data_IF_961017872389
#
_entry.id   IF_961017872389
#
_cell.length_a   1.000
_cell.length_b   1.000
_cell.length_c   1.000
_cell.angle_alpha   90.00
_cell.angle_beta   90.00
_cell.angle_gamma   90.00
#
_symmetry.space_group_name_H-M   'P 1'
#
loop_
_entity.id
_entity.type
_entity.pdbx_description
1 polymer ?
#
# COMPACT_ATOMS: atom_id res chain seq x y z
N UNK A 1 -55.46 82.95 -61.17
CA UNK A 1 -55.18 84.63 -60.70
C UNK A 1 -55.31 84.23 -58.88
N UNK A 2 -54.84 84.39 -58.29
CA UNK A 2 -53.60 85.17 -58.42
C UNK A 2 -51.99 84.52 -57.70
N UNK A 3 -50.86 84.90 -58.25
CA UNK A 3 -50.03 84.82 -58.33
C UNK A 3 -49.15 84.99 -56.97
N UNK A 4 -48.20 84.35 -56.56
CA UNK A 4 -46.95 84.27 -56.05
C UNK A 4 -46.82 86.06 -55.25
N UNK A 5 -46.31 85.41 -54.22
CA UNK A 5 -45.29 86.93 -53.17
C UNK A 5 -44.46 85.88 -52.70
N UNK A 6 -42.61 86.11 -52.86
CA UNK A 6 -41.52 85.71 -52.41
C UNK A 6 -41.46 85.76 -50.83
N UNK A 7 -40.39 85.20 -50.82
CA UNK A 7 -39.64 84.93 -49.60
C UNK A 7 -39.48 85.90 -48.46
N UNK A 8 -39.27 85.76 -47.47
CA UNK A 8 -37.96 86.29 -46.44
C UNK A 8 -38.08 86.06 -44.90
N UNK A 9 -37.04 85.82 -44.33
CA UNK A 9 -36.98 86.30 -42.74
C UNK A 9 -37.40 85.28 -41.51
N UNK A 10 -36.83 83.93 -41.40
CA UNK A 10 -36.17 83.52 -40.26
C UNK A 10 -36.51 83.57 -38.96
N UNK A 11 -36.78 82.41 -38.03
CA UNK A 11 -36.50 82.17 -36.85
C UNK A 11 -37.40 82.60 -35.37
N UNK A 12 -37.91 81.97 -34.49
CA UNK A 12 -38.59 81.79 -33.06
C UNK A 12 -38.05 80.81 -32.71
N UNK A 13 -36.72 80.15 -32.17
CA UNK A 13 -36.02 79.82 -31.31
C UNK A 13 -36.75 78.59 -29.88
N UNK A 14 -36.22 77.55 -30.42
CA UNK A 14 -36.43 76.44 -29.69
C UNK A 14 -35.51 76.14 -28.55
N UNK A 15 -35.74 76.44 -26.92
CA UNK A 15 -34.37 76.50 -25.97
C UNK A 15 -34.23 75.32 -25.69
N UNK A 16 -32.58 75.49 -25.83
CA UNK A 16 -31.88 73.80 -26.04
C UNK A 16 -31.91 73.32 -24.53
N UNK A 17 -32.41 72.02 -24.58
CA UNK A 17 -32.20 70.99 -23.53
C UNK A 17 -30.78 70.87 -23.60
N UNK A 18 -30.02 70.82 -22.16
CA UNK A 18 -28.46 70.51 -22.05
C UNK A 18 -28.64 69.44 -21.82
N UNK A 19 -28.07 68.47 -23.13
CA UNK A 19 -27.64 67.23 -23.45
C UNK A 19 -25.97 67.14 -23.30
N UNK A 20 -25.34 66.77 -22.58
CA UNK A 20 -23.82 66.64 -22.87
C UNK A 20 -23.80 65.84 -23.94
N UNK A 21 -23.75 65.77 -24.73
CA UNK A 21 -23.35 65.29 -26.16
C UNK A 21 -21.64 64.86 -25.82
N UNK A 22 -21.38 63.34 -26.17
CA UNK A 22 -20.11 62.76 -25.75
C UNK A 22 -18.69 63.45 -26.71
N UNK A 23 -19.18 63.96 -27.78
CA UNK A 23 -18.58 64.82 -28.89
C UNK A 23 -17.92 66.63 -27.98
N UNK A 24 -18.71 66.60 -27.08
CA UNK A 24 -17.96 67.96 -26.28
C UNK A 24 -17.58 67.44 -25.70
N UNK A 25 -17.55 66.68 -24.65
CA UNK A 25 -16.64 66.17 -23.76
C UNK A 25 -15.60 65.93 -24.19
N UNK A 26 -15.33 65.30 -25.42
CA UNK A 26 -14.13 64.96 -25.75
C UNK A 26 -13.22 66.01 -26.52
N UNK A 27 -13.82 67.04 -27.21
CA UNK A 27 -13.56 68.63 -27.44
C UNK A 27 -13.00 69.34 -26.02
N UNK A 28 -13.93 69.17 -24.96
CA UNK A 28 -13.13 69.60 -23.45
C UNK A 28 -11.83 68.77 -23.50
N UNK A 29 -11.71 67.57 -23.68
CA UNK A 29 -10.42 67.26 -23.13
C UNK A 29 -9.38 67.12 -24.40
N UNK A 30 -9.53 67.83 -25.09
CA UNK A 30 -8.88 68.31 -26.20
C UNK A 30 -8.30 69.77 -26.10
N UNK A 31 -9.08 70.36 -25.16
CA UNK A 31 -8.25 71.54 -24.48
C UNK A 31 -7.53 71.90 -23.44
N UNK A 32 -7.29 71.11 -23.04
CA UNK A 32 -5.89 70.78 -21.28
C UNK A 32 -4.97 71.17 -21.64
N UNK A 33 -4.61 72.20 -21.14
CA UNK A 33 -3.49 73.24 -21.02
C UNK A 33 -3.08 72.13 -19.26
N UNK A 34 -1.50 71.39 -19.33
CA UNK A 34 -1.41 70.68 -18.32
C UNK A 34 -0.45 71.42 -17.41
N UNK A 35 -0.47 73.01 -17.68
CA UNK A 35 0.42 73.70 -16.98
C UNK A 35 -0.98 75.02 -16.02
N UNK A 36 -1.86 74.79 -16.21
CA UNK A 36 -3.09 75.49 -15.53
C UNK A 36 -4.03 74.81 -15.05
N UNK A 37 -4.14 73.99 -13.97
CA UNK A 37 -5.21 73.28 -13.74
C UNK A 37 -6.30 73.62 -13.39
N UNK A 38 -6.63 74.89 -12.80
CA UNK A 38 -7.80 75.68 -12.17
C UNK A 38 -8.85 76.01 -13.24
N UNK A 39 -8.54 75.80 -14.26
CA UNK A 39 -9.44 76.33 -15.60
C UNK A 39 -10.05 75.27 -16.28
N UNK A 40 -9.91 74.07 -16.14
CA UNK A 40 -10.32 72.69 -16.66
C UNK A 40 -11.99 72.89 -16.42
N UNK A 41 -12.63 72.39 -17.66
CA UNK A 41 -14.21 72.46 -17.72
C UNK A 41 -14.80 71.66 -16.40
N UNK A 42 -15.85 71.62 -16.27
CA UNK A 42 -16.48 71.13 -15.05
C UNK A 42 -16.64 69.56 -15.26
N UNK A 43 -16.88 68.80 -16.67
CA UNK A 43 -17.26 67.51 -16.73
C UNK A 43 -16.43 66.62 -16.62
N UNK A 44 -14.70 67.01 -17.03
CA UNK A 44 -13.64 66.45 -16.58
C UNK A 44 -13.41 66.84 -15.85
N UNK A 45 -13.75 67.54 -14.79
CA UNK A 45 -13.13 67.17 -12.83
C UNK A 45 -14.24 66.18 -12.57
N UNK A 46 -15.26 66.51 -13.16
CA UNK A 46 -16.10 64.74 -12.34
C UNK A 46 -15.52 63.86 -13.15
N UNK A 47 -15.37 63.69 -14.50
CA UNK A 47 -14.60 62.10 -14.82
C UNK A 47 -13.82 61.97 -14.30
N UNK A 48 -12.61 62.61 -14.21
CA UNK A 48 -11.22 62.99 -12.90
C UNK A 48 -11.50 62.11 -11.85
N UNK A 49 -12.90 62.86 -11.22
CA UNK A 49 -12.85 62.33 -9.77
C UNK A 49 -13.55 61.01 -9.20
N UNK A 50 -14.48 61.08 -10.64
CA UNK A 50 -15.14 59.53 -10.75
C UNK A 50 -14.26 58.27 -11.37
N UNK A 51 -12.92 58.40 -11.82
CA UNK A 51 -12.07 57.91 -12.19
C UNK A 51 -11.04 57.18 -11.07
N UNK A 52 -10.71 58.88 -10.23
CA UNK A 52 -9.72 58.57 -9.02
C UNK A 52 -10.55 57.78 -7.58
N UNK A 53 -11.67 58.07 -7.74
CA UNK A 53 -12.85 57.23 -6.88
C UNK A 53 -12.79 55.14 -7.28
N UNK A 54 -13.10 55.44 -8.72
CA UNK A 54 -13.07 53.76 -8.90
C UNK A 54 -11.79 53.11 -8.82
N UNK A 55 -10.87 54.20 -9.30
CA UNK A 55 -9.17 53.32 -9.15
C UNK A 55 -9.04 53.03 -7.47
N UNK A 56 -9.53 53.91 -6.77
CA UNK A 56 -9.39 54.09 -5.33
C UNK A 56 -9.90 52.43 -4.51
N UNK A 57 -11.24 52.46 -5.01
CA UNK A 57 -12.52 51.15 -4.80
C UNK A 57 -11.66 50.09 -5.68
N UNK A 58 -11.05 49.70 -6.40
CA UNK A 58 -10.85 48.77 -7.10
C UNK A 58 -9.18 48.13 -6.42
N UNK A 59 -8.16 49.50 -6.10
CA UNK A 59 -7.05 48.99 -5.28
C UNK A 59 -7.32 48.70 -3.96
N UNK A 60 -8.45 49.01 -2.87
CA UNK A 60 -9.24 48.42 -2.32
C UNK A 60 -10.04 47.14 -1.98
N UNK A 61 -10.31 46.95 -3.00
CA UNK A 61 -10.93 45.50 -2.98
C UNK A 61 -10.20 44.56 -3.57
N UNK A 62 -9.12 44.87 -4.37
CA UNK A 62 -7.54 44.01 -4.79
C UNK A 62 -6.75 43.50 -3.46
N UNK A 63 -6.40 45.06 -2.75
CA UNK A 63 -5.77 45.08 -1.05
C UNK A 63 -6.36 44.17 -0.38
N UNK A 64 -7.91 44.17 0.27
CA UNK A 64 -7.96 44.26 1.00
C UNK A 64 -9.10 43.27 1.28
N UNK A 65 -10.03 43.10 0.30
CA UNK A 65 -11.54 42.32 0.21
C UNK A 65 -10.86 41.09 -0.10
N UNK A 66 -10.43 40.76 -1.26
CA UNK A 66 -10.26 39.74 -2.15
C UNK A 66 -9.34 38.65 -1.06
N UNK A 67 -7.90 39.06 -0.34
CA UNK A 67 -7.49 38.03 0.59
C UNK A 67 -8.42 37.94 1.78
N UNK A 68 -9.37 38.41 2.29
CA UNK A 68 -10.00 38.44 3.15
C UNK A 68 -11.43 37.15 3.15
N UNK A 69 -12.06 37.49 1.63
CA UNK A 69 -12.52 36.51 1.10
C UNK A 69 -12.37 35.09 0.93
N UNK A 70 -11.05 35.01 0.53
CA UNK A 70 -9.89 33.77 0.23
C UNK A 70 -9.86 32.95 1.40
N UNK A 71 -9.43 33.81 2.56
CA UNK A 71 -9.18 33.06 4.09
C UNK A 71 -10.67 32.25 4.03
N UNK A 72 -11.53 33.54 4.62
CA UNK A 72 -12.73 32.68 4.47
C UNK A 72 -12.97 31.52 3.65
N UNK A 73 -12.88 31.33 2.60
CA UNK A 73 -13.32 30.26 1.64
C UNK A 73 -12.80 29.19 2.11
N UNK A 74 -11.29 29.38 2.18
CA UNK A 74 -9.93 28.92 2.97
C UNK A 74 -10.40 27.66 4.26
N UNK A 75 -11.03 28.70 5.17
CA UNK A 75 -11.35 28.07 6.32
C UNK A 75 -12.73 27.42 6.49
N UNK A 76 -13.37 27.78 5.75
CA UNK A 76 -15.01 27.10 5.54
C UNK A 76 -14.12 25.55 4.69
N UNK A 77 -13.50 25.39 3.94
CA UNK A 77 -12.73 24.28 3.27
C UNK A 77 -12.61 23.15 4.55
N UNK A 78 -11.53 24.21 5.09
CA UNK A 78 -10.95 23.06 6.11
C UNK A 78 -11.42 22.72 6.99
N UNK A 79 -12.94 23.54 7.69
CA UNK A 79 -13.99 22.80 8.59
C UNK A 79 -14.39 21.52 7.94
N UNK A 80 -15.30 21.52 6.75
CA UNK A 80 -15.74 20.92 6.33
C UNK A 80 -14.85 19.90 6.09
N UNK A 81 -13.55 19.75 5.67
CA UNK A 81 -12.53 18.44 5.19
C UNK A 81 -12.52 17.99 6.91
N UNK A 82 -12.10 18.92 8.09
CA UNK A 82 -12.49 18.32 9.40
C UNK A 82 -13.35 17.62 10.46
N UNK A 83 -14.56 18.14 9.67
CA UNK A 83 -15.91 17.27 10.13
C UNK A 83 -15.96 16.01 9.28
N UNK A 84 -15.72 16.02 7.82
CA UNK A 84 -16.10 14.38 7.12
C UNK A 84 -14.54 13.77 7.64
N UNK A 85 -13.41 13.91 8.29
CA UNK A 85 -12.40 13.44 8.86
C UNK A 85 -12.89 12.59 10.38
N UNK A 86 -13.71 13.17 11.01
CA UNK A 86 -13.95 13.28 12.40
C UNK A 86 -15.36 11.99 12.20
N UNK A 87 -16.46 12.50 11.44
CA UNK A 87 -17.03 11.54 10.82
C UNK A 87 -16.69 10.15 10.31
N UNK A 88 -15.87 10.20 9.65
CA UNK A 88 -14.73 8.73 9.43
C UNK A 88 -14.60 7.82 10.44
N UNK A 89 -13.42 8.70 11.24
CA UNK A 89 -12.53 8.22 12.22
C UNK A 89 -13.97 7.43 13.54
N UNK A 90 -14.54 8.85 13.67
CA UNK A 90 -16.26 8.19 15.01
C UNK A 90 -16.94 6.74 14.11
N UNK A 91 -17.09 6.50 12.80
CA UNK A 91 -17.70 5.79 12.37
C UNK A 91 -16.45 4.31 12.52
N UNK A 92 -15.55 4.74 12.14
CA UNK A 92 -14.36 3.61 12.75
C UNK A 92 -14.15 2.89 13.91
N UNK A 93 -14.18 4.46 15.39
CA UNK A 93 -14.81 3.87 16.12
C UNK A 93 -16.02 3.44 16.71
N UNK A 94 -16.93 3.46 16.47
CA UNK A 94 -18.39 2.77 16.46
C UNK A 94 -18.31 1.51 16.29
N UNK A 95 -17.74 0.89 15.55
CA UNK A 95 -17.48 -0.54 14.92
C UNK A 95 -16.59 -1.33 15.69
N UNK A 96 -15.42 -0.58 16.06
CA UNK A 96 -14.10 -0.60 16.82
C UNK A 96 -14.76 -2.11 18.04
N UNK A 97 -15.19 -1.50 19.07
CA UNK A 97 -15.78 -2.87 19.71
C UNK A 97 -16.03 -4.19 19.22
N UNK A 98 -17.09 -4.16 17.84
CA UNK A 98 -17.85 -5.01 17.14
C UNK A 98 -16.42 -6.12 16.33
N UNK A 99 -16.04 -4.94 16.16
CA UNK A 99 -14.27 -6.03 16.04
C UNK A 99 -13.13 -6.63 16.45
N UNK A 100 -13.56 -5.87 17.35
CA UNK A 100 -12.60 -6.44 18.47
C UNK A 100 -13.35 -7.59 19.01
N UNK A 101 -14.26 -7.71 19.12
CA UNK A 101 -15.21 -8.90 19.68
C UNK A 101 -15.16 -10.11 18.33
N UNK A 102 -15.12 -9.45 18.06
CA UNK A 102 -14.97 -10.72 16.08
C UNK A 102 -14.00 -10.92 16.27
N UNK A 103 -12.89 -10.53 16.64
CA UNK A 103 -11.25 -11.33 16.19
C UNK A 103 -11.23 -11.92 17.40
N UNK A 104 -11.76 -11.70 18.68
CA UNK A 104 -11.80 -12.73 19.97
C UNK A 104 -12.57 -14.17 19.60
N UNK A 105 -13.56 -13.91 19.16
CA UNK A 105 -14.23 -15.05 18.36
C UNK A 105 -13.70 -15.95 17.38
N UNK A 106 -13.21 -14.79 16.64
CA UNK A 106 -11.84 -15.98 15.61
C UNK A 106 -10.82 -16.66 16.28
N UNK A 107 -10.20 -15.66 16.80
CA UNK A 107 -9.30 -16.37 17.91
C UNK A 107 -9.27 -17.59 18.40
N UNK A 108 -10.69 -17.25 19.51
CA UNK A 108 -11.07 -18.78 19.93
C UNK A 108 -11.27 -19.81 19.31
N UNK A 109 -12.20 -19.87 17.97
CA UNK A 109 -12.38 -20.79 17.02
C UNK A 109 -11.30 -21.09 16.22
N UNK A 110 -10.25 -20.12 16.39
CA UNK A 110 -8.93 -21.03 15.32
C UNK A 110 -7.98 -21.78 16.45
N UNK A 111 -7.81 -21.69 18.18
CA UNK A 111 -7.26 -21.92 18.66
C UNK A 111 -8.10 -23.43 19.42
N UNK A 112 -9.06 -23.39 19.46
CA UNK A 112 -10.17 -24.39 19.03
C UNK A 112 -9.92 -25.35 17.94
N UNK A 113 -9.14 -25.50 16.86
CA UNK A 113 -9.38 -25.86 15.80
C UNK A 113 -7.33 -26.08 15.63
N UNK A 114 -6.54 -25.42 16.03
CA UNK A 114 -5.27 -25.22 16.43
C UNK A 114 -4.96 -26.94 17.33
N UNK A 115 -6.16 -27.22 18.38
CA UNK A 115 -5.73 -27.81 19.46
C UNK A 115 -6.24 -29.26 19.05
N UNK A 116 -6.95 -29.44 17.54
CA UNK A 116 -7.53 -30.46 16.90
C UNK A 116 -6.48 -30.82 16.55
N UNK A 117 -5.30 -30.11 16.15
CA UNK A 117 -4.28 -30.39 14.69
C UNK A 117 -2.93 -30.66 15.93
N UNK A 118 -2.90 -32.13 15.98
CA UNK A 118 -2.07 -32.74 17.32
C UNK A 118 -0.56 -32.00 16.75
N UNK A 119 -0.15 -31.45 17.96
CA UNK A 119 1.39 -30.89 17.74
C UNK A 119 2.43 -32.20 17.53
N UNK A 120 2.69 -31.59 16.31
CA UNK A 120 3.79 -32.66 15.99
C UNK A 120 5.49 -32.54 16.70
N UNK A 121 5.83 -33.26 17.04
CA UNK A 121 7.25 -33.73 18.01
C UNK A 121 7.16 -34.99 17.75
N UNK A 122 7.57 -35.28 16.37
CA UNK A 122 7.64 -37.32 16.18
C UNK A 122 8.83 -36.92 14.97
N UNK A 123 9.74 -36.41 14.94
CA UNK A 123 10.91 -36.43 14.66
C UNK A 123 11.83 -37.44 14.63
N UNK A 124 11.98 -37.88 16.29
CA UNK A 124 12.47 -39.31 16.28
C UNK A 124 11.99 -40.43 16.00
N UNK A 125 10.36 -40.84 15.56
CA UNK A 125 9.92 -41.29 15.15
C UNK A 125 9.95 -41.67 13.91
N UNK A 126 9.77 -40.74 13.37
CA UNK A 126 10.16 -40.37 11.54
C UNK A 126 11.33 -40.64 11.40
N UNK A 127 12.39 -41.00 11.67
CA UNK A 127 13.60 -41.86 11.38
C UNK A 127 13.35 -43.22 11.51
N UNK A 128 12.90 -43.77 12.46
CA UNK A 128 12.41 -45.08 12.79
C UNK A 128 11.12 -45.84 11.68
N UNK A 129 10.20 -44.82 11.49
CA UNK A 129 8.78 -45.47 10.17
C UNK A 129 10.11 -45.42 8.90
N UNK A 130 10.82 -44.60 8.47
CA UNK A 130 11.79 -44.51 7.57
C UNK A 130 12.84 -45.90 7.71
N UNK A 131 13.15 -46.13 8.43
CA UNK A 131 13.89 -47.21 9.09
C UNK A 131 13.41 -49.01 8.63
N UNK A 132 12.03 -48.83 9.35
CA UNK A 132 11.47 -50.10 9.06
C UNK A 132 10.53 -50.12 7.65
N UNK A 133 10.05 -48.76 7.08
CA UNK A 133 9.78 -48.81 5.67
C UNK A 133 11.12 -49.35 4.74
N UNK A 134 12.09 -48.99 4.86
CA UNK A 134 13.24 -49.92 4.76
C UNK A 134 13.74 -50.85 4.20
N UNK A 135 13.73 -51.32 5.84
CA UNK A 135 13.82 -53.06 6.22
C UNK A 135 12.85 -53.36 5.63
N UNK A 136 11.31 -53.13 5.64
CA UNK A 136 10.34 -53.98 5.09
C UNK A 136 10.22 -54.23 3.57
N UNK A 137 10.84 -53.24 3.17
CA UNK A 137 11.28 -53.53 1.45
C UNK A 137 12.64 -54.45 1.16
N UNK A 138 13.58 -54.49 2.14
CA UNK A 138 14.38 -55.35 1.62
C UNK A 138 15.77 -54.38 1.35
N UNK A 139 16.08 -53.36 1.65
CA UNK A 139 16.99 -52.66 1.85
C UNK A 139 17.76 -52.79 3.42
N UNK A 140 19.32 -52.83 2.78
CA UNK A 140 20.31 -52.56 4.22
C UNK A 140 20.89 -51.07 4.01
N UNK A 141 20.00 -50.58 5.23
CA UNK A 141 20.74 -48.87 5.60
C UNK A 141 22.40 -49.72 6.07
N UNK A 142 23.04 -48.51 5.39
CA UNK A 142 24.77 -48.41 6.11
C UNK A 142 24.57 -47.48 6.95
N UNK A 143 23.99 -46.29 6.81
CA UNK A 143 24.00 -44.96 7.43
C UNK A 143 22.96 -44.46 7.15
N UNK A 144 22.32 -43.97 8.40
CA UNK A 144 21.18 -42.96 8.33
C UNK A 144 21.48 -42.03 9.50
N UNK A 145 21.77 -40.34 8.80
CA UNK A 145 22.15 -39.23 9.53
C UNK A 145 21.33 -38.07 9.20
N UNK A 146 20.92 -37.28 10.97
CA UNK A 146 20.26 -36.10 10.87
C UNK A 146 21.63 -35.46 10.23
N UNK A 147 20.88 -34.13 9.29
CA UNK A 147 21.77 -33.13 9.01
C UNK A 147 21.10 -32.21 10.00
N UNK A 148 22.42 -31.41 9.94
CA UNK A 148 21.79 -29.76 10.86
C UNK A 148 20.54 -29.26 10.63
N UNK A 149 19.42 -28.62 11.40
CA UNK A 149 18.78 -27.95 11.08
C UNK A 149 18.27 -26.59 9.70
N UNK A 150 18.36 -26.50 8.72
CA UNK A 150 18.06 -25.38 7.87
C UNK A 150 16.72 -24.60 8.46
N UNK A 151 16.80 -23.19 9.16
CA UNK A 151 16.12 -22.48 8.99
C UNK A 151 15.63 -21.80 7.95
N UNK A 152 14.14 -21.70 7.59
CA UNK A 152 13.38 -20.78 5.97
C UNK A 152 12.82 -19.39 7.20
N UNK A 153 12.06 -18.76 6.10
CA UNK A 153 11.18 -17.36 6.73
C UNK A 153 9.86 -18.17 7.94
N UNK A 154 9.69 -19.08 7.07
CA UNK A 154 8.02 -19.52 7.37
C UNK A 154 8.04 -21.07 8.06
N UNK A 155 9.39 -22.01 7.67
CA UNK A 155 9.72 -23.63 8.49
C UNK A 155 11.22 -23.67 8.23
N UNK A 156 11.15 -24.64 9.06
CA UNK A 156 12.43 -25.28 9.83
C UNK A 156 12.72 -26.71 8.99
N UNK A 157 13.43 -27.21 7.84
CA UNK A 157 14.30 -28.36 6.90
C UNK A 157 14.68 -28.96 7.69
N UNK A 158 14.58 -30.25 8.18
CA UNK A 158 15.09 -31.13 8.46
C UNK A 158 15.67 -32.05 7.59
N UNK A 159 16.94 -32.05 7.19
CA UNK A 159 17.10 -32.84 6.43
C UNK A 159 18.13 -34.22 7.02
N UNK A 160 17.84 -35.65 6.08
CA UNK A 160 17.95 -36.42 7.02
C UNK A 160 19.27 -36.93 5.75
N UNK A 161 20.32 -37.66 5.65
CA UNK A 161 21.42 -38.75 4.52
C UNK A 161 20.74 -39.83 4.92
N UNK A 162 21.30 -40.60 3.83
CA UNK A 162 21.05 -42.06 3.87
C UNK A 162 21.44 -42.68 2.78
N UNK A 163 21.93 -43.57 3.56
CA UNK A 163 23.06 -44.77 2.60
C UNK A 163 22.31 -45.85 2.94
N UNK A 164 22.21 -46.64 1.88
CA UNK A 164 21.29 -47.78 1.65
C UNK A 164 22.04 -48.91 0.21
N UNK A 165 21.67 -50.02 0.70
CA UNK A 165 21.89 -50.91 -0.64
C UNK A 165 21.39 -52.21 -0.49
N UNK A 166 20.59 -52.41 -1.96
CA UNK A 166 19.65 -53.33 -2.11
C UNK A 166 19.87 -53.42 -3.87
N UNK A 167 18.50 -54.85 -4.08
CA UNK A 167 18.35 -54.79 -5.55
C UNK A 167 17.01 -53.34 -5.69
N UNK A 168 16.93 -52.95 -7.13
CA UNK A 168 16.41 -52.04 -8.19
C UNK A 168 14.95 -51.90 -7.38
N UNK A 169 14.07 -53.13 -7.37
CA UNK A 169 12.97 -53.22 -6.57
C UNK A 169 12.92 -52.90 -5.64
N UNK A 170 13.61 -53.21 -4.56
CA UNK A 170 13.49 -52.71 -2.91
C UNK A 170 13.19 -51.29 -2.99
N UNK A 171 14.43 -51.02 -3.86
CA UNK A 171 14.25 -48.93 -3.41
C UNK A 171 13.35 -48.50 -3.90
N UNK A 172 12.27 -48.89 -5.25
CA UNK A 172 11.02 -48.53 -5.60
C UNK A 172 10.27 -49.08 -4.75
N UNK A 173 9.85 -49.98 -3.72
CA UNK A 173 8.87 -50.15 -2.72
C UNK A 173 9.29 -49.10 -1.79
N UNK A 174 10.50 -48.87 -1.74
CA UNK A 174 10.98 -47.79 -0.09
C UNK A 174 10.67 -46.52 -0.86
N UNK A 175 10.83 -46.45 -1.43
CA UNK A 175 10.73 -44.93 -2.30
C UNK A 175 8.73 -44.99 -2.37
N UNK A 176 8.03 -45.63 -3.08
CA UNK A 176 6.61 -46.04 -2.40
C UNK A 176 6.18 -45.99 -1.16
N UNK A 177 7.06 -46.54 -0.14
CA UNK A 177 6.62 -46.86 1.16
C UNK A 177 6.76 -45.66 1.89
N UNK A 178 7.96 -44.75 1.51
CA UNK A 178 7.72 -43.64 1.96
C UNK A 178 6.85 -42.10 1.54
N UNK A 179 6.74 -42.30 0.57
CA UNK A 179 5.17 -41.95 0.07
C UNK A 179 4.25 -41.72 0.09
N UNK A 180 3.75 -42.70 1.47
CA UNK A 180 2.63 -43.55 1.39
C UNK A 180 2.62 -43.29 3.01
N UNK A 181 3.53 -42.45 3.57
CA UNK A 181 3.57 -42.22 5.27
C UNK A 181 2.68 -40.91 5.40
N UNK A 182 1.97 -41.29 6.57
CA UNK A 182 0.92 -40.06 7.13
C UNK A 182 1.66 -38.29 7.53
N UNK A 183 2.79 -38.35 6.82
CA UNK A 183 3.81 -37.49 7.03
C UNK A 183 4.56 -36.50 6.34
N UNK A 184 4.74 -35.38 6.06
CA UNK A 184 5.53 -34.79 4.80
C UNK A 184 7.02 -35.05 4.81
N UNK A 185 7.22 -35.92 3.66
CA UNK A 185 8.68 -36.41 3.36
C UNK A 185 9.09 -36.17 2.20
N UNK A 186 10.55 -35.10 1.89
CA UNK A 186 10.55 -35.43 0.13
C UNK A 186 12.15 -36.20 -0.12
N UNK A 187 11.84 -36.99 -1.35
CA UNK A 187 13.38 -37.05 -1.41
C UNK A 187 14.16 -36.21 -2.25
N UNK A 188 15.32 -36.02 -1.97
CA UNK A 188 16.20 -35.15 -3.23
C UNK A 188 17.34 -36.18 -3.16
N UNK A 189 18.49 -35.40 -4.62
CA UNK A 189 19.26 -35.87 -4.69
C UNK A 189 20.01 -37.09 -4.48
N UNK A 190 19.33 -37.91 -5.29
CA UNK A 190 19.70 -39.66 -5.03
C UNK A 190 20.45 -39.81 -6.29
N UNK A 191 21.75 -41.02 -5.55
CA UNK A 191 22.54 -41.49 -6.67
C UNK A 191 22.38 -42.88 -6.61
N UNK A 192 22.50 -43.19 -7.64
CA UNK A 192 22.33 -44.95 -7.61
C UNK A 192 23.99 -45.70 -8.67
N UNK A 193 24.68 -46.23 -7.65
CA UNK A 193 25.70 -47.06 -8.32
C UNK A 193 25.76 -48.57 -8.13
N UNK A 194 25.86 -49.61 -9.19
CA UNK A 194 25.68 -50.62 -9.49
C UNK A 194 27.44 -51.02 -9.08
N UNK A 195 27.35 -51.81 -8.32
CA UNK A 195 28.74 -52.54 -8.14
C UNK A 195 28.31 -54.31 -8.28
N UNK A 196 29.60 -54.28 -9.06
CA UNK A 196 29.72 -56.07 -9.55
C UNK A 196 29.74 -56.92 -8.13
N UNK A 197 28.66 -58.08 -8.16
CA UNK A 197 28.98 -58.90 -7.08
C UNK A 197 30.11 -59.64 -6.84
N UNK A 198 30.58 -59.22 -5.80
CA UNK A 198 32.09 -59.57 -5.68
C UNK A 198 32.12 -61.10 -5.28
N UNK A 199 30.79 -61.77 -4.73
CA UNK A 199 31.16 -62.83 -4.47
C UNK A 199 30.81 -64.02 -5.22
N UNK A 200 30.26 -63.55 -6.39
CA UNK A 200 29.51 -64.05 -7.78
C UNK A 200 28.52 -65.15 -7.42
N UNK A 201 27.94 -65.20 -6.66
CA UNK A 201 27.02 -66.22 -6.04
C UNK A 201 25.34 -66.00 -6.80
N UNK A 202 25.03 -64.67 -6.98
CA UNK A 202 23.88 -64.35 -8.17
C UNK A 202 24.60 -63.77 -9.10
N UNK A 203 23.69 -63.38 -10.43
CA UNK A 203 23.58 -62.24 -11.03
C UNK A 203 23.33 -61.60 -10.76
N UNK A 204 22.67 -61.09 -9.96
CA UNK A 204 21.72 -59.74 -9.63
C UNK A 204 22.42 -59.06 -9.20
N UNK A 205 23.26 -57.86 -9.69
CA UNK A 205 23.87 -56.27 -9.16
C UNK A 205 23.50 -56.19 -7.93
N UNK A 206 24.44 -56.04 -7.03
CA UNK A 206 24.11 -55.20 -5.48
C UNK A 206 24.32 -53.54 -6.05
N UNK A 207 23.47 -52.86 -5.65
CA UNK A 207 22.89 -51.28 -5.83
C UNK A 207 22.40 -50.26 -4.42
N UNK A 208 24.19 -49.63 -4.59
CA UNK A 208 23.93 -48.77 -3.78
C UNK A 208 23.35 -47.51 -4.01
N UNK A 209 22.94 -46.74 -2.89
CA UNK A 209 21.74 -45.78 -3.10
C UNK A 209 22.44 -44.60 -2.39
N UNK A 210 22.10 -43.55 -2.58
CA UNK A 210 22.68 -42.35 -1.46
C UNK A 210 21.33 -41.36 -1.58
N UNK A 211 20.77 -41.44 -0.61
CA UNK A 211 19.87 -39.78 -1.14
C UNK A 211 19.63 -39.05 0.48
N UNK A 212 19.38 -37.84 -0.02
CA UNK A 212 18.36 -36.80 1.41
C UNK A 212 17.53 -36.74 1.18
N UNK A 213 16.60 -37.69 2.27
CA UNK A 213 15.00 -36.99 2.68
C UNK A 213 15.52 -35.80 3.76
N UNK A 214 13.87 -34.92 3.15
CA UNK A 214 14.03 -33.69 3.70
C UNK A 214 12.20 -33.90 4.52
N UNK A 215 12.22 -33.75 5.86
CA UNK A 215 10.74 -33.23 6.48
C UNK A 215 10.90 -31.84 7.29
N UNK A 216 9.55 -31.30 6.93
CA UNK A 216 9.18 -29.90 7.65
C UNK A 216 8.53 -29.65 8.74
N UNK A 217 8.70 -28.33 9.62
CA UNK A 217 7.84 -28.54 10.67
C UNK A 217 7.72 -26.86 10.69
N UNK A 218 6.33 -26.32 10.76
CA UNK A 218 6.55 -24.87 11.16
C UNK A 218 7.48 -24.33 12.12
N UNK A 219 7.92 -23.06 12.27
CA UNK A 219 8.33 -22.07 13.61
C UNK A 219 6.82 -21.67 14.03
N UNK A 220 6.10 -22.07 14.62
CA UNK A 220 5.29 -21.31 15.51
C UNK A 220 5.82 -20.31 16.41
N UNK A 221 5.39 -19.41 16.70
CA UNK A 221 6.22 -18.34 17.69
C UNK A 221 6.24 -18.30 19.46
N UNK A 222 6.78 -19.80 19.13
CA UNK A 222 6.97 -20.64 20.85
C UNK A 222 8.26 -20.52 20.76
N UNK A 223 9.09 -20.09 19.53
CA UNK A 223 10.39 -20.25 19.78
C UNK A 223 11.40 -18.77 20.25
N UNK A 224 10.47 -17.91 20.37
CA UNK A 224 11.31 -16.44 21.08
C UNK A 224 10.95 -16.29 22.25
N UNK A 225 10.94 -17.13 23.13
CA UNK A 225 10.90 -17.02 24.71
C UNK A 225 12.09 -18.19 25.37
N UNK A 226 12.59 -18.87 24.43
CA UNK A 226 13.60 -19.53 25.23
C UNK A 226 15.16 -18.84 24.53
N UNK A 227 15.26 -17.79 23.98
CA UNK A 227 16.27 -17.08 23.97
C UNK A 227 16.59 -15.41 24.85
N UNK A 228 15.47 -15.33 25.37
CA UNK A 228 15.77 -14.49 26.32
C UNK A 228 16.08 -14.85 27.87
N UNK A 229 15.94 -16.05 28.21
CA UNK A 229 16.30 -16.83 29.54
C UNK A 229 17.89 -16.52 29.41
N UNK A 230 18.76 -17.03 28.41
CA UNK A 230 20.15 -17.08 28.40
C UNK A 230 20.62 -15.67 28.54
N UNK A 231 20.14 -14.62 28.45
CA UNK A 231 21.24 -12.99 28.33
C UNK A 231 20.87 -12.74 30.00
N UNK A 232 19.84 -13.27 30.61
CA UNK A 232 19.15 -12.58 31.98
C UNK A 232 20.57 -12.72 32.84
N UNK A 233 20.94 -14.44 32.78
CA UNK A 233 21.89 -15.06 33.53
C UNK A 233 23.57 -14.55 33.63
N UNK A 234 24.09 -13.65 32.76
CA UNK A 234 25.40 -13.37 32.48
C UNK A 234 25.50 -11.87 33.19
N UNK A 235 24.68 -11.48 33.81
CA UNK A 235 24.79 -9.57 34.33
C UNK A 235 24.67 -9.85 35.85
N UNK A 236 24.51 -10.80 36.44
CA UNK A 236 24.43 -11.25 38.07
C UNK A 236 25.66 -11.33 38.85
N UNK A 237 27.04 -11.71 38.52
CA UNK A 237 28.07 -12.05 39.15
C UNK A 237 29.43 -11.03 38.66
N UNK A 238 29.45 -10.21 38.97
CA UNK A 238 30.37 -9.38 39.21
C UNK A 238 30.40 -8.70 40.92
#
# INVERSE_FOLDING_TARGET
>A
MSEQFDELGQEAVVVPKNKMTVEKFFQQFNTLDPNNYGSWPMAVKITCWVFIVFLVLMLAYFGLIRGKIESITQANAQEQNLLNEFREKDSKLRNLQQYQQQLQDMEASFNQQLEQLPKETEIPGLVEDINLSGVNAGLKFKNIRLEPEVKQEFFIEQPISIEATGDYHAFGSFVSGIAGLSRIVTLHDFTITGTENKEKKTDIPVVDYTLKAKTYRYVGSANSASADTTAANSQGAQ
#
